data_IF_762785455459
#
_entry.id   IF_762785455459
#
_cell.length_a   1.000
_cell.length_b   1.000
_cell.length_c   1.000
_cell.angle_alpha   90.00
_cell.angle_beta   90.00
_cell.angle_gamma   90.00
#
_symmetry.space_group_name_H-M   'P 1'
#
loop_
_entity.id
_entity.type
_entity.pdbx_description
1 polymer ?
#
# COMPACT_ATOMS: atom_id res chain seq x y z
N UNK A 1 26.44 -32.49 -27.82
CA UNK A 1 25.42 -31.09 -28.51
C UNK A 1 24.46 -31.14 -27.05
N UNK A 2 25.61 -30.01 -26.55
CA UNK A 2 24.70 -29.54 -24.95
C UNK A 2 23.65 -28.66 -25.56
N UNK A 3 22.81 -29.12 -24.90
CA UNK A 3 21.40 -27.75 -25.46
C UNK A 3 21.37 -27.46 -24.28
N UNK A 4 21.70 -25.95 -24.26
CA UNK A 4 21.63 -25.29 -23.37
C UNK A 4 20.22 -24.08 -23.17
N UNK A 5 19.51 -24.88 -22.13
CA UNK A 5 17.79 -24.58 -21.67
C UNK A 5 18.09 -23.51 -21.26
N UNK A 6 17.52 -22.46 -22.40
CA UNK A 6 16.94 -20.75 -21.33
C UNK A 6 16.61 -20.73 -20.45
N UNK A 7 16.48 -20.64 -19.40
CA UNK A 7 15.96 -20.39 -17.77
C UNK A 7 14.34 -19.70 -18.27
N UNK A 8 13.41 -20.36 -17.74
CA UNK A 8 12.25 -20.17 -17.97
C UNK A 8 11.49 -18.58 -17.41
N UNK A 9 11.38 -18.17 -18.53
CA UNK A 9 10.63 -16.61 -18.45
C UNK A 9 10.20 -16.27 -17.10
N UNK A 10 9.09 -16.87 -16.19
CA UNK A 10 8.50 -17.21 -15.34
C UNK A 10 9.70 -17.08 -13.95
N UNK A 11 11.08 -17.17 -14.14
CA UNK A 11 11.81 -16.53 -13.05
C UNK A 11 12.99 -15.37 -12.98
N UNK A 12 12.74 -14.53 -14.18
CA UNK A 12 13.14 -13.47 -14.70
C UNK A 12 11.88 -11.88 -14.07
N UNK A 13 10.80 -12.82 -14.32
CA UNK A 13 9.42 -11.67 -13.88
C UNK A 13 9.63 -11.38 -12.43
N UNK A 14 9.39 -13.02 -11.56
CA UNK A 14 9.61 -12.76 -10.34
C UNK A 14 10.57 -11.96 -9.74
N UNK A 15 11.71 -12.14 -10.19
CA UNK A 15 12.86 -10.89 -10.10
C UNK A 15 12.68 -9.40 -10.36
N UNK A 16 11.79 -9.14 -11.49
CA UNK A 16 11.69 -7.85 -11.22
C UNK A 16 10.90 -7.21 -10.53
N UNK A 17 9.83 -8.11 -10.51
CA UNK A 17 8.27 -8.00 -9.60
C UNK A 17 9.31 -7.45 -8.03
N UNK A 18 10.11 -8.34 -7.60
CA UNK A 18 10.72 -8.65 -6.09
C UNK A 18 11.09 -7.02 -6.24
N UNK A 19 12.15 -6.76 -7.12
CA UNK A 19 13.20 -5.46 -7.21
C UNK A 19 12.23 -4.07 -7.59
N UNK A 20 11.37 -4.53 -8.21
CA UNK A 20 10.29 -3.50 -8.29
C UNK A 20 9.12 -3.10 -7.24
N UNK A 21 8.58 -4.16 -6.41
CA UNK A 21 8.09 -3.80 -5.04
C UNK A 21 9.17 -3.12 -3.71
N UNK A 22 10.16 -3.47 -4.15
CA UNK A 22 11.01 -2.92 -3.09
C UNK A 22 11.44 -1.77 -3.84
N UNK A 23 11.36 -1.37 -4.75
CA UNK A 23 11.35 0.17 -5.13
C UNK A 23 10.55 0.74 -4.69
N UNK A 24 8.87 0.62 -4.79
CA UNK A 24 7.82 1.23 -4.09
C UNK A 24 8.33 1.32 -3.12
N UNK A 25 8.22 0.60 -2.02
CA UNK A 25 8.45 0.42 -0.31
C UNK A 25 9.17 1.69 -0.13
N UNK A 26 10.39 1.69 -1.10
CA UNK A 26 11.34 2.72 -0.29
C UNK A 26 10.79 4.29 -1.05
N UNK A 27 9.99 4.39 -2.65
CA UNK A 27 8.93 5.79 -2.83
C UNK A 27 8.03 5.97 -1.54
N UNK A 28 7.42 4.74 -1.36
CA UNK A 28 6.33 4.92 -0.08
C UNK A 28 6.99 5.37 0.81
N UNK A 29 7.74 4.61 1.60
CA UNK A 29 8.46 5.34 2.84
C UNK A 29 8.69 6.76 3.02
N UNK A 30 9.48 7.15 1.51
CA UNK A 30 10.00 8.35 1.46
C UNK A 30 8.48 9.73 1.67
N UNK A 31 7.23 9.60 1.49
CA UNK A 31 6.36 10.26 1.43
C UNK A 31 6.04 10.49 2.62
N UNK A 32 6.22 10.02 3.74
CA UNK A 32 5.53 10.02 5.07
C UNK A 32 6.45 11.30 5.67
N UNK A 33 7.61 11.76 5.86
CA UNK A 33 8.37 12.98 5.93
C UNK A 33 8.02 14.10 4.88
N UNK A 34 8.26 13.93 4.04
CA UNK A 34 7.79 14.90 2.87
C UNK A 34 6.33 15.24 2.63
N UNK A 35 5.37 14.54 3.49
CA UNK A 35 4.01 14.64 3.08
C UNK A 35 3.69 15.54 4.73
N UNK A 36 4.40 15.40 5.68
CA UNK A 36 4.16 15.48 6.91
C UNK A 36 4.68 16.89 6.88
N UNK A 37 5.53 17.66 6.40
CA UNK A 37 6.00 19.06 5.76
C UNK A 37 4.84 19.38 5.28
N UNK A 38 4.47 19.15 3.99
CA UNK A 38 3.21 19.49 2.71
C UNK A 38 1.95 19.81 3.63
N UNK A 39 1.64 18.92 4.51
CA UNK A 39 0.13 18.96 4.81
C UNK A 39 0.23 20.03 6.64
N UNK A 40 0.91 20.62 6.66
CA UNK A 40 1.09 21.88 7.07
C UNK A 40 0.56 23.39 6.52
N UNK A 41 0.72 23.19 5.49
CA UNK A 41 0.40 24.34 4.91
C UNK A 41 -0.44 24.14 3.26
N UNK A 42 -0.76 22.86 3.00
CA UNK A 42 -1.62 22.58 2.09
C UNK A 42 -2.60 21.49 2.80
N UNK A 43 -3.97 21.70 2.78
CA UNK A 43 -5.08 20.88 3.22
C UNK A 43 -5.02 19.13 2.35
N UNK A 44 -4.99 18.74 3.38
CA UNK A 44 -5.24 17.26 2.87
C UNK A 44 -5.45 16.14 1.76
N UNK A 45 -7.11 16.91 1.68
CA UNK A 45 -8.04 16.25 0.66
C UNK A 45 -7.47 17.47 -0.97
N UNK A 46 -7.37 18.02 -1.11
CA UNK A 46 -6.31 19.10 -2.55
C UNK A 46 -5.04 18.81 -2.49
N UNK A 47 -4.43 18.47 -1.61
CA UNK A 47 -3.37 18.00 -2.01
C UNK A 47 -3.33 16.81 -3.09
N UNK A 48 -4.08 15.37 -2.06
CA UNK A 48 -4.30 14.11 -2.43
C UNK A 48 -5.32 13.92 -3.68
N UNK A 49 -6.00 15.43 -3.80
CA UNK A 49 -7.13 15.30 -4.77
C UNK A 49 -5.99 15.80 -6.33
N UNK A 50 -5.27 16.87 -6.55
CA UNK A 50 -4.13 16.95 -7.34
C UNK A 50 -2.95 16.49 -7.77
N UNK A 51 -2.56 15.39 -6.42
CA UNK A 51 -1.51 14.22 -6.64
C UNK A 51 -2.42 13.10 -7.30
N UNK A 52 -3.35 12.78 -7.29
CA UNK A 52 -3.42 11.45 -7.93
C UNK A 52 -4.24 12.16 -9.30
N UNK A 53 -4.85 13.40 -9.75
CA UNK A 53 -5.18 13.46 -11.04
C UNK A 53 -3.87 13.81 -12.01
N UNK A 54 -2.51 14.15 -11.26
CA UNK A 54 -1.55 14.29 -12.19
C UNK A 54 -1.14 12.88 -12.11
N UNK A 55 -1.37 12.19 -10.94
CA UNK A 55 -0.62 10.60 -11.57
C UNK A 55 -1.60 10.04 -12.44
N UNK A 56 -3.01 9.51 -12.49
CA UNK A 56 -4.26 9.49 -13.30
C UNK A 56 -4.19 9.98 -14.77
N UNK A 57 -3.23 11.18 -15.13
CA UNK A 57 -3.52 12.19 -16.70
C UNK A 57 -2.03 11.35 -17.03
N UNK A 58 -0.55 11.15 -15.93
CA UNK A 58 0.21 10.38 -16.11
C UNK A 58 0.21 9.02 -16.95
N UNK A 59 -0.38 8.06 -16.21
CA UNK A 59 -0.67 7.04 -16.69
C UNK A 59 -1.28 6.31 -17.46
N UNK A 60 -2.64 7.62 -18.35
CA UNK A 60 -3.27 7.96 -19.21
C UNK A 60 -2.47 7.80 -20.16
N UNK A 61 -1.92 9.31 -20.67
CA UNK A 61 -0.95 9.48 -21.24
C UNK A 61 0.09 8.56 -22.26
N UNK A 62 0.16 7.63 -21.00
CA UNK A 62 1.43 6.50 -21.38
C UNK A 62 0.54 5.58 -22.13
N UNK A 63 -0.42 5.55 -21.59
CA UNK A 63 -1.17 4.18 -22.99
C UNK A 63 -3.28 4.25 -22.12
N UNK A 64 -2.89 5.44 -23.80
CA UNK A 64 -4.55 5.97 -23.57
C UNK A 64 -5.54 4.69 -24.11
N UNK A 65 -5.56 3.65 -24.68
CA UNK A 65 -6.47 2.66 -24.77
C UNK A 65 -6.20 1.82 -23.88
N UNK A 66 -5.54 1.46 -22.40
CA UNK A 66 -5.56 0.82 -21.57
C UNK A 66 -6.65 0.61 -21.08
N UNK A 67 -7.68 1.37 -20.80
CA UNK A 67 -9.19 1.36 -19.80
C UNK A 67 -9.79 0.80 -20.69
N UNK A 68 -9.70 1.28 -22.47
CA UNK A 68 -10.68 0.33 -23.25
C UNK A 68 -10.98 -1.17 -23.87
N UNK A 69 -9.54 -1.41 -23.15
CA UNK A 69 -8.88 -3.12 -23.04
C UNK A 69 -9.44 -3.59 -22.12
N UNK A 70 -9.94 -3.04 -20.80
CA UNK A 70 -10.80 -3.85 -20.13
C UNK A 70 -12.17 -4.17 -20.14
N UNK A 71 -12.28 -5.64 -19.39
CA UNK A 71 -14.04 -5.69 -19.55
C UNK A 71 -14.64 -4.71 -18.43
N UNK A 72 -15.95 -4.85 -18.72
CA UNK A 72 -16.68 -4.09 -17.71
C UNK A 72 -16.62 -4.30 -15.83
N UNK A 73 -16.30 -5.88 -15.58
CA UNK A 73 -15.84 -6.63 -14.78
C UNK A 73 -14.44 -5.82 -14.04
N UNK A 74 -13.89 -5.58 -14.34
CA UNK A 74 -12.15 -5.14 -14.76
C UNK A 74 -12.45 -3.80 -14.27
N UNK A 75 -13.74 -2.56 -14.90
CA UNK A 75 -13.44 -1.52 -14.41
C UNK A 75 -14.19 -1.37 -13.31
N UNK A 76 -15.24 -2.26 -12.56
CA UNK A 76 -15.56 -2.13 -11.55
C UNK A 76 -14.83 -2.47 -10.70
N UNK A 77 -13.95 -3.23 -10.69
CA UNK A 77 -13.08 -3.85 -9.71
C UNK A 77 -11.93 -2.92 -9.35
N UNK A 78 -11.81 -2.31 -10.46
CA UNK A 78 -10.82 -0.95 -10.49
C UNK A 78 -11.54 0.18 -10.07
N UNK A 79 -13.14 0.69 -10.33
CA UNK A 79 -13.81 1.28 -9.38
C UNK A 79 -13.20 1.12 -7.73
N UNK A 80 -13.70 -0.51 -7.43
CA UNK A 80 -13.84 -0.71 -5.66
C UNK A 80 -12.40 -0.72 -5.05
N UNK A 81 -11.42 -0.93 -5.95
CA UNK A 81 -10.25 -0.50 -5.28
C UNK A 81 -9.82 0.74 -5.13
N UNK A 82 -10.32 1.51 -6.53
CA UNK A 82 -9.65 2.72 -5.87
C UNK A 82 -10.35 4.05 -4.69
N UNK A 83 -11.64 3.34 -4.64
CA UNK A 83 -12.94 3.82 -3.33
C UNK A 83 -11.89 3.54 -2.22
N UNK A 84 -11.53 2.21 -1.95
CA UNK A 84 -10.64 1.69 -0.89
C UNK A 84 -9.49 2.79 -0.82
N UNK A 85 -8.61 2.70 -1.68
CA UNK A 85 -7.52 2.96 -1.89
C UNK A 85 -7.67 4.62 -1.38
N UNK A 86 -8.29 5.30 -2.22
CA UNK A 86 -8.78 6.63 -2.06
C UNK A 86 -9.32 7.28 -0.53
N UNK A 87 -10.07 6.02 0.20
CA UNK A 87 -10.27 6.73 1.27
C UNK A 87 -8.92 5.48 2.28
N UNK A 88 -8.62 5.06 2.37
CA UNK A 88 -7.06 4.78 3.06
C UNK A 88 -6.33 5.50 2.74
N UNK A 89 -5.85 6.85 1.63
CA UNK A 89 -5.13 7.71 1.61
C UNK A 89 -5.81 9.27 2.29
N UNK A 90 -7.15 8.83 1.93
CA UNK A 90 -7.40 10.24 2.93
C UNK A 90 -7.14 9.90 4.93
N UNK A 91 -7.74 9.07 5.04
CA UNK A 91 -7.13 8.24 6.61
C UNK A 91 -6.01 8.70 7.39
N UNK A 92 -5.33 7.93 6.37
CA UNK A 92 -3.62 8.00 6.90
C UNK A 92 -3.16 9.27 7.07
N UNK A 93 -3.12 10.30 5.79
CA UNK A 93 -3.02 11.30 5.57
C UNK A 93 -3.77 12.58 6.80
N UNK A 94 -4.53 12.56 7.01
CA UNK A 94 -4.68 13.29 8.29
C UNK A 94 -4.32 12.56 9.23
N UNK A 95 -4.24 11.20 9.74
CA UNK A 95 -3.77 10.53 10.73
C UNK A 95 -2.53 11.12 10.54
N UNK A 96 -1.23 11.43 9.92
CA UNK A 96 -0.13 11.68 10.23
C UNK A 96 -0.21 13.53 10.44
N UNK A 97 -1.13 14.19 10.40
CA UNK A 97 -1.07 15.63 10.89
C UNK A 97 -0.75 15.48 12.55
N UNK A 98 -1.20 14.45 13.16
CA UNK A 98 -1.39 13.97 14.42
C UNK A 98 -0.67 13.10 14.74
N UNK A 99 0.64 13.38 14.30
CA UNK A 99 1.40 11.81 14.47
C UNK A 99 3.12 11.90 13.72
N UNK A 100 3.73 11.18 14.20
CA UNK A 100 5.27 11.30 13.61
C UNK A 100 5.25 10.51 12.28
N UNK A 101 6.15 10.84 11.69
CA UNK A 101 5.99 10.35 10.19
C UNK A 101 6.31 8.75 10.16
N UNK A 102 7.63 8.31 10.80
CA UNK A 102 8.15 7.28 11.62
C UNK A 102 7.25 6.65 11.98
N UNK A 103 6.36 7.04 13.30
CA UNK A 103 4.86 6.13 13.69
C UNK A 103 3.90 6.14 12.74
N UNK A 104 3.28 6.96 11.97
CA UNK A 104 2.76 6.67 11.15
C UNK A 104 2.95 5.70 9.87
N UNK A 105 3.99 5.66 9.78
CA UNK A 105 4.90 4.20 8.70
C UNK A 105 5.04 2.97 9.26
N UNK A 106 5.01 2.96 10.38
CA UNK A 106 4.71 1.69 11.26
C UNK A 106 3.50 1.21 11.34
N UNK A 107 2.41 1.97 11.97
CA UNK A 107 0.94 1.86 12.15
C UNK A 107 0.43 1.71 10.25
N UNK A 108 0.46 2.21 9.49
CA UNK A 108 0.54 1.85 8.13
C UNK A 108 1.11 0.29 8.13
N UNK A 109 1.89 0.26 8.15
CA UNK A 109 2.48 -1.57 8.08
C UNK A 109 1.73 -2.74 8.45
N UNK A 110 1.09 -2.35 9.38
CA UNK A 110 -0.35 -2.87 10.07
C UNK A 110 -1.06 -3.88 8.90
N UNK A 111 -0.91 -2.80 7.83
CA UNK A 111 -1.85 -3.65 6.60
C UNK A 111 -1.17 -5.16 6.41
N UNK A 112 0.30 -5.46 6.71
CA UNK A 112 0.57 -6.65 6.15
C UNK A 112 -0.16 -7.71 7.48
N UNK A 113 -0.10 -7.46 8.69
CA UNK A 113 -1.37 -8.27 9.20
C UNK A 113 -2.63 -8.47 9.17
N UNK A 114 -3.22 -7.40 8.60
CA UNK A 114 -4.48 -7.21 8.50
C UNK A 114 -4.84 -8.07 6.94
N UNK A 115 -3.81 -8.26 6.15
CA UNK A 115 -4.05 -8.96 4.72
C UNK A 115 -4.12 -10.52 4.97
N UNK A 116 -3.45 -11.23 6.13
CA UNK A 116 -4.69 -12.57 5.69
C UNK A 116 -5.12 -12.67 6.71
N UNK A 117 -5.53 -11.68 7.51
CA UNK A 117 -7.02 -11.92 8.48
C UNK A 117 -8.27 -11.64 7.47
N UNK A 118 -8.06 -10.45 6.59
CA UNK A 118 -9.17 -10.24 5.75
C UNK A 118 -8.87 -11.28 4.69
N UNK A 119 -8.10 -11.85 4.10
CA UNK A 119 -8.20 -13.14 3.12
C UNK A 119 -9.13 -13.87 3.87
N UNK A 120 -8.85 -14.73 4.99
CA UNK A 120 -9.20 -15.69 5.54
C UNK A 120 -10.15 -15.93 5.92
N UNK A 121 -10.71 -14.46 6.24
CA UNK A 121 -12.70 -13.72 6.93
C UNK A 121 -13.16 -14.38 4.96
N UNK A 122 -12.57 -14.02 3.84
CA UNK A 122 -13.57 -13.07 3.14
C UNK A 122 -13.07 -15.00 2.06
N UNK A 123 -12.56 -15.60 2.54
CA UNK A 123 -12.24 -17.17 1.91
C UNK A 123 -12.61 -18.47 2.72
N UNK A 124 -13.85 -17.80 4.14
CA UNK A 124 -13.91 -19.03 5.39
C UNK A 124 -12.95 -19.70 5.89
N UNK A 125 -11.45 -19.63 5.67
CA UNK A 125 -10.71 -20.42 5.82
C UNK A 125 -10.09 -20.26 7.78
N UNK A 126 -9.14 -20.87 8.13
CA UNK A 126 -9.08 -21.08 9.48
C UNK A 126 -7.82 -20.51 9.71
N UNK A 127 -7.84 -19.06 10.60
CA UNK A 127 -6.73 -18.51 10.95
C UNK A 127 -5.58 -19.16 11.47
N UNK A 128 -4.59 -19.70 11.30
CA UNK A 128 -3.36 -20.17 11.74
C UNK A 128 -3.27 -19.60 13.26
N UNK A 129 -2.30 -20.50 14.23
CA UNK A 129 -1.55 -19.99 15.64
C UNK A 129 -0.88 -18.73 15.56
N UNK A 130 0.25 -18.47 14.57
CA UNK A 130 0.97 -17.84 14.13
C UNK A 130 0.68 -16.72 13.84
N UNK A 131 -0.43 -16.52 12.96
CA UNK A 131 -1.28 -15.01 13.21
C UNK A 131 -1.96 -14.52 13.88
N UNK A 132 -2.16 -15.53 14.94
CA UNK A 132 -2.85 -15.25 15.98
C UNK A 132 -2.00 -14.44 17.41
N UNK A 133 -0.87 -15.09 17.57
CA UNK A 133 0.59 -14.33 18.05
C UNK A 133 1.18 -13.23 17.57
N UNK A 134 0.72 -13.01 16.25
CA UNK A 134 1.15 -11.94 15.58
C UNK A 134 0.54 -10.62 15.67
N UNK A 135 -0.90 -11.21 15.69
CA UNK A 135 -1.79 -10.01 15.96
C UNK A 135 -1.16 -9.57 17.61
N UNK A 136 -1.04 -10.17 18.68
CA UNK A 136 -0.85 -9.98 20.19
C UNK A 136 0.43 -9.44 19.32
N UNK A 137 1.72 -9.63 18.96
CA UNK A 137 2.96 -8.60 18.97
C UNK A 137 2.70 -7.54 18.38
N UNK A 138 2.00 -7.64 17.29
CA UNK A 138 1.25 -6.05 16.57
C UNK A 138 0.56 -4.81 17.61
N UNK A 139 -0.09 -5.98 18.09
CA UNK A 139 -0.99 -4.68 19.02
C UNK A 139 -0.26 -4.66 20.15
N UNK A 140 0.58 -5.54 20.50
CA UNK A 140 1.45 -4.64 22.00
C UNK A 140 2.46 -3.60 21.28
N UNK A 141 2.87 -3.65 20.11
CA UNK A 141 4.04 -2.61 19.45
C UNK A 141 3.07 -1.68 19.22
N UNK A 142 1.99 -1.77 18.53
CA UNK A 142 1.25 -0.71 18.84
C UNK A 142 0.69 -0.15 19.83
N UNK A 143 0.31 -0.94 20.98
CA UNK A 143 0.28 0.12 21.94
C UNK A 143 1.50 0.75 22.90
N UNK A 144 2.71 0.52 22.47
CA UNK A 144 4.30 1.32 22.79
C UNK A 144 4.24 1.97 21.74
N UNK A 145 4.07 2.09 20.72
CA UNK A 145 4.32 3.00 19.68
C UNK A 145 2.96 4.17 19.96
N UNK A 146 1.83 3.79 19.91
CA UNK A 146 0.58 4.98 20.28
C UNK A 146 -0.04 5.40 21.63
N UNK A 147 -0.27 4.52 22.47
CA UNK A 147 -0.53 4.80 23.75
C UNK A 147 0.38 5.99 24.49
N UNK A 148 -0.70 7.02 24.94
CA UNK A 148 -0.33 8.29 25.44
C UNK A 148 -1.15 8.21 26.82
N UNK A 149 -0.68 7.63 28.10
CA UNK A 149 -1.50 6.66 28.72
C UNK A 149 -2.45 5.53 28.46
N UNK A 150 -3.54 5.46 28.59
CA UNK A 150 -4.26 4.31 28.35
C UNK A 150 -5.07 4.91 26.91
N UNK A 151 -5.15 5.48 26.51
CA UNK A 151 -5.55 5.82 25.11
C UNK A 151 -4.71 5.76 23.86
N UNK A 152 -5.02 5.11 22.41
CA UNK A 152 -4.60 5.51 21.35
C UNK A 152 -4.69 6.37 20.82
N UNK A 153 -4.04 7.50 20.25
CA UNK A 153 -4.29 8.81 19.88
C UNK A 153 -5.11 8.70 19.25
N UNK A 154 -5.76 10.22 18.69
CA UNK A 154 -6.30 9.94 16.84
C UNK A 154 -5.99 9.76 15.89
N UNK A 155 -4.31 10.29 15.45
CA UNK A 155 -3.96 9.95 14.68
C UNK A 155 -3.44 8.94 14.21
N UNK A 156 -2.83 7.56 15.26
CA UNK A 156 -2.54 6.61 15.09
C UNK A 156 -4.04 5.60 15.07
N UNK A 157 -5.11 6.26 15.56
CA UNK A 157 -6.40 5.13 15.39
C UNK A 157 -6.91 5.55 13.78
N UNK A 158 -6.82 6.87 13.03
CA UNK A 158 -6.94 7.13 11.57
C UNK A 158 -5.90 6.24 10.88
N UNK A 159 -4.75 6.17 11.22
CA UNK A 159 -3.52 5.23 10.42
C UNK A 159 -4.11 3.92 10.51
N UNK A 160 -4.24 3.30 11.55
CA UNK A 160 -5.04 1.97 11.71
C UNK A 160 -6.01 1.78 10.72
N UNK A 161 -7.03 2.48 10.59
CA UNK A 161 -8.43 2.10 9.93
C UNK A 161 -7.72 1.90 8.42
N UNK A 162 -6.72 2.82 8.09
CA UNK A 162 -6.18 3.37 7.09
C UNK A 162 -5.37 2.11 6.42
N UNK A 163 -4.81 1.37 7.21
CA UNK A 163 -4.18 0.10 6.78
C UNK A 163 -4.90 -0.94 6.97
N UNK A 164 -6.12 -1.15 7.80
CA UNK A 164 -7.20 -2.31 7.63
C UNK A 164 -7.56 -1.82 5.90
N UNK A 165 -8.06 -0.62 5.33
CA UNK A 165 -8.42 -0.36 4.28
C UNK A 165 -7.08 -0.87 3.16
N UNK A 166 -5.85 -0.22 3.46
CA UNK A 166 -4.50 -0.72 3.06
C UNK A 166 -4.40 -2.38 2.65
N UNK A 167 -4.86 -3.30 3.73
CA UNK A 167 -5.08 -4.84 3.50
C UNK A 167 -6.18 -4.90 2.68
N UNK A 168 -7.51 -4.50 2.57
CA UNK A 168 -8.11 -5.29 1.65
C UNK A 168 -8.46 -4.54 0.39
N UNK A 169 -7.17 -3.94 0.28
CA UNK A 169 -7.02 -3.47 -1.52
C UNK A 169 -5.75 -4.10 -1.96
N UNK A 170 -4.95 -4.45 -0.80
CA UNK A 170 -3.95 -6.00 -1.25
C UNK A 170 -4.67 -7.18 -1.94
N UNK A 171 -5.81 -7.73 -0.67
CA UNK A 171 -6.23 -8.46 -0.66
C UNK A 171 -7.19 -8.77 -2.67
N UNK A 172 -8.03 -7.27 -3.02
CA UNK A 172 -8.55 -7.00 -3.38
C UNK A 172 -7.71 -6.85 -5.28
N UNK A 173 -6.64 -6.67 -5.01
CA UNK A 173 -5.57 -6.71 -6.02
C UNK A 173 -5.18 -7.92 -6.27
N UNK A 174 -4.76 -9.20 -5.07
CA UNK A 174 -4.64 -10.62 -5.73
C UNK A 174 -5.41 -11.09 -6.33
N UNK A 175 -6.87 -10.79 -5.95
CA UNK A 175 -8.38 -11.24 -6.79
C UNK A 175 -8.13 -11.23 -8.06
N UNK A 176 -8.13 -9.40 -8.43
CA UNK A 176 -8.69 -9.14 -9.35
C UNK A 176 -7.78 -8.32 -10.53
N UNK A 177 -6.14 -8.55 -9.74
CA UNK A 177 -5.16 -8.30 -11.00
C UNK A 177 -5.25 -9.34 -12.17
N UNK A 178 -4.37 -8.90 -13.32
CA UNK A 178 -3.95 -9.52 -14.40
C UNK A 178 -2.68 -8.79 -15.25
N UNK A 179 -1.60 -9.60 -15.40
CA UNK A 179 -0.19 -8.64 -15.78
C UNK A 179 -1.08 -8.19 -16.93
N UNK A 180 -2.13 -8.74 -17.94
CA UNK A 180 -2.68 -7.83 -19.10
C UNK A 180 -3.51 -6.60 -18.75
N UNK A 181 -4.53 -6.16 -17.15
CA UNK A 181 -5.31 -5.84 -17.06
C UNK A 181 -4.56 -4.53 -16.27
N UNK A 182 -3.30 -4.89 -15.92
CA UNK A 182 -2.66 -3.97 -14.94
C UNK A 182 -2.55 -2.61 -14.69
N UNK A 183 -2.19 -2.45 -16.16
CA UNK A 183 -1.89 -0.61 -16.41
C UNK A 183 -3.37 0.16 -16.47
N UNK A 184 -4.67 -0.53 -17.19
CA UNK A 184 -5.67 0.07 -17.39
C UNK A 184 -6.24 -0.20 -15.96
N UNK A 185 -6.34 -1.17 -15.19
CA UNK A 185 -6.96 -1.27 -13.81
C UNK A 185 -6.62 0.07 -13.08
N UNK A 186 -5.19 -0.05 -12.80
CA UNK A 186 -4.29 1.27 -12.22
C UNK A 186 -4.73 2.61 -12.86
N UNK A 187 -5.04 2.77 -14.01
CA UNK A 187 -5.86 4.51 -14.38
C UNK A 187 -7.35 4.21 -13.82
N UNK A 188 -7.93 3.17 -14.12
CA UNK A 188 -9.43 3.45 -13.34
C UNK A 188 -9.15 3.83 -11.79
N UNK A 189 -8.46 3.03 -11.00
CA UNK A 189 -8.28 3.41 -9.43
C UNK A 189 -7.26 4.39 -9.60
N UNK A 190 -6.61 5.17 -10.15
CA UNK A 190 -6.10 6.15 -10.04
C UNK A 190 -6.95 7.78 -10.55
N UNK A 191 -8.10 7.47 -10.93
CA UNK A 191 -9.34 8.43 -11.48
C UNK A 191 -10.38 8.56 -10.35
N UNK A 192 -10.56 7.01 -9.83
CA UNK A 192 -11.27 6.78 -8.62
C UNK A 192 -10.80 7.69 -7.52
N UNK A 193 -10.03 7.59 -7.36
CA UNK A 193 -9.01 8.36 -5.54
C UNK A 193 -9.09 9.61 -6.01
N UNK A 194 -8.54 10.23 -7.31
CA UNK A 194 -8.95 11.26 -7.74
C UNK A 194 -10.38 12.04 -7.25
N UNK A 195 -11.61 10.88 -7.65
CA UNK A 195 -13.05 11.51 -7.30
C UNK A 195 -13.14 11.55 -6.03
N UNK A 196 -12.57 10.87 -5.20
CA UNK A 196 -12.86 10.43 -3.97
C UNK A 196 -11.99 11.30 -2.95
N UNK A 197 -10.52 11.95 -3.38
CA UNK A 197 -9.81 12.72 -2.47
C UNK A 197 -10.49 14.64 -3.10
N UNK A 198 -11.11 14.81 -4.59
CA UNK A 198 -11.77 16.31 -4.69
C UNK A 198 -13.09 16.52 -4.29
N UNK A 199 -14.00 14.84 -3.95
CA UNK A 199 -15.22 15.19 -3.29
C UNK A 199 -14.66 15.58 -2.00
N UNK A 200 -13.63 15.17 -1.20
CA UNK A 200 -13.23 15.51 0.15
C UNK A 200 -12.55 17.19 0.11
N UNK A 201 -12.70 17.94 -1.06
CA UNK A 201 -11.70 18.84 -1.24
C UNK A 201 -12.79 19.67 -1.94
N UNK A 202 -13.80 19.29 -2.27
CA UNK A 202 -14.95 20.39 -2.71
C UNK A 202 -15.90 21.56 -2.14
N UNK A 203 -15.78 21.14 -1.01
CA UNK A 203 -16.57 22.18 0.09
C UNK A 203 -15.88 23.60 0.00
N UNK A 204 -14.22 23.57 0.30
CA UNK A 204 -13.22 24.75 0.32
C UNK A 204 -12.70 25.12 -0.28
N UNK A 205 -13.12 24.44 -1.87
CA UNK A 205 -11.84 24.29 -3.10
C UNK A 205 -10.74 24.23 -2.95
N UNK A 206 -10.40 23.81 -3.98
CA UNK A 206 -8.46 23.73 -4.44
C UNK A 206 -7.44 24.55 -4.09
N UNK A 207 -7.14 24.43 -2.98
CA UNK A 207 -5.91 24.87 -2.50
C UNK A 207 -4.68 24.29 -2.97
N UNK A 208 -3.71 24.99 -3.95
CA UNK A 208 -2.85 24.74 -4.70
C UNK A 208 -1.32 25.08 -3.71
N UNK A 209 -0.27 23.98 -3.94
CA UNK A 209 0.83 24.14 -3.04
C UNK A 209 1.68 26.17 -3.86
N UNK A 210 2.18 26.50 -2.60
CA UNK A 210 2.69 28.28 -2.62
C UNK A 210 4.09 27.93 -3.16
N UNK A 211 5.23 26.58 -2.20
CA UNK A 211 6.21 26.89 -2.60
C UNK A 211 6.76 26.23 -3.84
N UNK A 212 7.83 26.63 -4.45
CA UNK A 212 8.80 24.94 -4.83
C UNK A 212 9.23 23.63 -4.31
N UNK A 213 9.41 23.78 -2.93
CA UNK A 213 9.51 22.60 -2.44
C UNK A 213 8.46 21.38 -2.32
N UNK A 214 6.64 22.35 -1.86
CA UNK A 214 5.53 21.68 -1.87
C UNK A 214 5.02 21.24 -3.58
N UNK A 215 5.82 21.91 -4.55
CA UNK A 215 5.73 21.22 -5.71
C UNK A 215 6.14 20.38 -6.27
N UNK A 216 7.84 20.18 -5.82
CA UNK A 216 8.74 19.01 -5.84
C UNK A 216 7.57 17.74 -5.16
N UNK A 217 7.55 17.74 -3.90
CA UNK A 217 6.83 17.19 -3.63
C UNK A 217 5.68 16.04 -3.89
N UNK A 218 4.86 16.95 -4.17
CA UNK A 218 3.66 17.13 -4.98
C UNK A 218 3.89 15.97 -6.49
N UNK A 219 4.88 16.36 -7.51
CA UNK A 219 5.15 16.33 -8.69
C UNK A 219 5.62 14.69 -8.36
N UNK A 220 6.85 14.34 -7.50
CA UNK A 220 7.14 13.38 -7.03
C UNK A 220 6.28 12.32 -6.49
N UNK A 221 5.88 12.69 -5.49
CA UNK A 221 4.55 11.53 -5.05
C UNK A 221 3.47 11.45 -6.00
N UNK A 222 3.38 12.37 -7.26
CA UNK A 222 2.21 11.72 -7.91
C UNK A 222 3.18 10.75 -9.22
N UNK A 223 3.89 11.48 -9.41
CA UNK A 223 4.74 10.41 -10.66
C UNK A 223 5.39 9.20 -10.23
N UNK A 224 6.18 9.54 -9.32
CA UNK A 224 7.21 8.16 -8.56
C UNK A 224 6.06 7.47 -8.09
N UNK A 225 5.71 8.54 -6.32
CA UNK A 225 5.24 7.17 -5.67
C UNK A 225 3.34 6.78 -5.91
N UNK A 226 3.00 7.45 -6.99
CA UNK A 226 1.51 7.43 -7.40
C UNK A 226 1.59 6.70 -8.40
N UNK A 227 1.77 7.14 -9.53
CA UNK A 227 1.55 6.68 -11.14
C UNK A 227 2.95 5.83 -10.93
N UNK A 228 4.03 5.50 -10.88
CA UNK A 228 4.76 4.42 -11.21
C UNK A 228 4.97 3.56 -10.30
N UNK A 229 4.22 3.78 -8.98
CA UNK A 229 4.53 2.68 -7.72
C UNK A 229 2.79 1.91 -7.88
N UNK A 230 1.99 2.45 -8.31
CA UNK A 230 0.87 1.51 -8.38
C UNK A 230 0.75 0.64 -9.51
N UNK A 231 1.43 1.00 -10.99
CA UNK A 231 1.70 0.25 -11.82
C UNK A 231 2.75 -0.72 -11.34
N UNK A 232 3.25 -0.64 -10.60
CA UNK A 232 4.93 -1.75 -10.86
C UNK A 232 3.74 -2.62 -9.56
N UNK A 233 3.26 -2.39 -8.55
CA UNK A 233 2.48 -2.76 -7.34
C UNK A 233 1.37 -4.16 -7.72
N UNK A 234 0.76 -3.59 -8.70
CA UNK A 234 -0.71 -4.16 -9.49
C UNK A 234 0.49 -4.88 -10.55
N UNK A 235 1.46 -4.51 -11.13
CA UNK A 235 1.73 -5.73 -12.23
C UNK A 235 2.80 -6.74 -11.13
N UNK A 236 3.06 -6.60 -10.33
CA UNK A 236 3.99 -7.38 -9.65
C UNK A 236 3.20 -8.15 -8.64
N UNK A 237 1.91 -8.19 -8.51
CA UNK A 237 0.97 -8.40 -7.54
C UNK A 237 0.24 -9.28 -8.48
N UNK A 238 0.32 -9.09 -9.65
CA UNK A 238 -0.06 -10.17 -10.68
C UNK A 238 1.03 -11.55 -11.70
N UNK A 239 2.03 -11.41 -10.46
CA UNK A 239 3.52 -11.88 -10.82
C UNK A 239 3.86 -12.98 -9.76
N UNK A 240 3.71 -11.98 -8.43
CA UNK A 240 4.33 -12.41 -7.29
C UNK A 240 2.54 -13.51 -6.56
N UNK A 241 2.97 -14.12 -5.53
CA UNK A 241 1.93 -14.91 -4.93
C UNK A 241 1.96 -13.44 -4.04
N UNK A 242 0.54 -13.43 -3.22
CA UNK A 242 0.04 -12.42 -2.08
C UNK A 242 1.35 -12.35 -1.12
N UNK A 243 1.16 -12.88 -0.17
CA UNK A 243 2.64 -13.81 0.70
C UNK A 243 3.69 -13.17 0.52
N UNK A 244 4.44 -13.22 -1.05
CA UNK A 244 5.53 -12.94 -1.12
C UNK A 244 5.50 -11.54 -1.53
N UNK A 245 4.81 -10.13 -2.02
CA UNK A 245 4.11 -9.66 -2.19
C UNK A 245 4.54 -8.63 -1.20
N UNK A 246 3.59 -9.03 0.25
CA UNK A 246 3.40 -8.52 1.74
C UNK A 246 5.00 -8.70 2.14
N UNK A 247 6.00 -9.87 2.21
CA UNK A 247 7.11 -9.74 2.73
C UNK A 247 8.06 -9.09 1.73
N UNK A 248 7.78 -8.30 0.88
CA UNK A 248 8.71 -7.24 0.18
C UNK A 248 8.11 -5.82 0.67
N UNK A 249 6.98 -5.76 1.12
CA UNK A 249 6.01 -4.80 1.75
C UNK A 249 6.25 -4.27 2.84
N UNK A 250 6.39 -5.12 3.74
CA UNK A 250 7.28 -4.83 4.88
C UNK A 250 8.17 -3.98 5.17
N UNK A 251 8.88 -3.46 4.05
CA UNK A 251 10.16 -3.14 3.62
C UNK A 251 9.70 -1.78 4.38
N UNK A 252 8.50 -1.22 3.57
CA UNK A 252 7.98 0.21 3.38
C UNK A 252 7.63 1.09 5.27
N UNK A 253 7.90 0.21 5.95
CA UNK A 253 8.26 1.09 7.35
C UNK A 253 9.09 1.51 8.27
N UNK A 254 10.28 0.03 7.53
CA UNK A 254 11.70 0.46 7.30
C UNK A 254 12.31 1.50 7.06
N UNK A 255 11.80 1.80 5.43
CA UNK A 255 12.14 2.82 4.94
C UNK A 255 11.45 4.40 5.57
N UNK A 256 10.11 4.44 6.07
CA UNK A 256 9.67 5.76 6.51
C UNK A 256 10.42 6.30 7.82
N UNK A 257 11.06 4.80 8.80
CA UNK A 257 11.66 5.33 9.59
C UNK A 257 12.67 6.02 9.26
N UNK A 258 13.49 5.30 8.18
CA UNK A 258 15.02 5.33 7.88
C UNK A 258 14.65 7.35 7.10
N UNK A 259 14.00 7.73 6.48
CA UNK A 259 13.81 8.73 5.74
C UNK A 259 13.40 9.87 6.36
N UNK A 260 12.38 9.09 7.45
CA UNK A 260 12.12 10.25 8.67
C UNK A 260 13.29 10.92 9.49
N UNK A 261 14.17 10.00 9.96
CA UNK A 261 15.56 10.39 10.37
C UNK A 261 16.73 10.70 9.44
N UNK A 262 16.52 11.10 8.63
CA UNK A 262 17.71 10.90 8.06
C UNK A 262 17.41 12.27 7.16
N UNK A 263 16.42 12.17 6.72
CA UNK A 263 16.06 13.80 6.12
C UNK A 263 14.97 14.50 6.68
N UNK A 264 14.23 13.96 7.66
CA UNK A 264 12.78 14.46 8.16
C UNK A 264 13.10 14.96 9.76
N UNK A 265 14.63 15.22 10.03
CA UNK A 265 15.20 15.85 11.21
C UNK A 265 14.47 14.65 12.58
N UNK A 266 13.86 13.48 12.18
CA UNK A 266 13.33 12.90 13.51
C UNK A 266 14.24 12.13 14.42
N UNK A 267 14.09 12.33 15.69
CA UNK A 267 14.86 11.22 16.84
C UNK A 267 14.06 10.13 16.76
N UNK A 268 13.95 8.61 16.80
CA UNK A 268 13.90 7.42 16.98
C UNK A 268 14.12 7.27 18.41
N UNK A 269 13.28 7.96 19.67
CA UNK A 269 13.26 7.67 20.69
C UNK A 269 12.92 5.69 20.89
N UNK A 270 13.47 5.25 22.18
CA UNK A 270 13.78 3.80 22.62
C UNK A 270 11.67 3.40 22.60
N UNK A 271 10.80 4.00 22.83
CA UNK A 271 9.81 3.98 22.18
C UNK A 271 9.44 3.46 20.91
N UNK A 272 9.79 4.15 20.34
CA UNK A 272 9.44 4.02 18.82
C UNK A 272 10.58 2.99 18.32
N UNK A 273 11.61 2.58 18.55
CA UNK A 273 12.67 1.47 18.35
C UNK A 273 12.04 0.13 19.08
N UNK A 274 11.32 0.30 20.41
CA UNK A 274 10.93 -0.91 20.64
C UNK A 274 9.79 -1.39 20.16
N UNK A 275 8.57 -0.32 19.73
CA UNK A 275 7.21 -0.64 19.20
C UNK A 275 7.16 -1.02 17.94
N UNK A 276 8.10 -0.02 16.98
CA UNK A 276 8.26 -0.31 15.91
C UNK A 276 9.24 -1.99 15.45
N UNK A 277 10.04 -2.01 16.48
CA UNK A 277 10.62 -3.46 16.80
C UNK A 277 9.74 -4.44 16.43
N UNK A 278 8.26 -4.79 17.86
CA UNK A 278 7.82 -5.63 17.77
C UNK A 278 6.71 -5.41 16.39
N UNK A 279 5.98 -4.22 16.16
CA UNK A 279 5.20 -4.15 14.73
C UNK A 279 6.58 -5.34 13.45
N UNK A 280 7.62 -4.86 13.27
CA UNK A 280 8.30 -5.30 12.19
C UNK A 280 8.05 -6.86 12.59
N UNK A 281 8.72 -7.52 13.86
CA UNK A 281 8.38 -8.55 14.58
C UNK A 281 7.96 -9.27 13.95
N UNK A 282 5.75 -8.87 14.46
CA UNK A 282 5.03 -9.08 14.15
C UNK A 282 4.47 -9.39 12.63
N UNK A 283 4.81 -8.73 11.46
CA UNK A 283 4.88 -8.44 9.84
C UNK A 283 5.90 -10.18 9.56
N UNK A 284 6.95 -9.93 9.81
CA UNK A 284 7.81 -10.91 9.18
C UNK A 284 7.02 -12.45 10.17
N UNK A 285 7.15 -12.35 11.01
CA UNK A 285 6.71 -13.79 12.16
C UNK A 285 5.18 -14.07 11.08
N UNK A 286 3.84 -13.17 10.27
CA UNK A 286 3.18 -13.87 9.57
C UNK A 286 3.38 -14.18 8.66
N UNK A 287 4.58 -13.43 7.88
CA UNK A 287 5.17 -13.73 6.20
C UNK A 287 5.35 -14.93 6.68
N UNK A 288 6.80 -15.20 7.43
CA UNK A 288 7.80 -16.15 7.16
C UNK A 288 7.34 -17.51 8.32
N UNK A 289 6.39 -17.31 8.66
CA UNK A 289 5.53 -18.52 9.98
C UNK A 289 5.40 -19.30 8.95
N UNK A 290 5.26 -20.53 9.96
CA UNK A 290 4.27 -21.60 9.11
C UNK A 290 2.81 -21.32 9.47
N UNK A 291 1.96 -21.74 7.85
CA UNK A 291 1.18 -21.70 7.42
C UNK A 291 0.06 -22.68 7.83
N UNK A 292 -1.26 -22.53 8.14
CA UNK A 292 -2.24 -23.74 8.41
C UNK A 292 -2.12 -24.53 6.74
N UNK A 293 -2.60 -25.73 6.51
CA UNK A 293 -2.89 -26.37 5.61
C UNK A 293 -3.81 -25.51 4.47
N UNK A 294 -5.14 -25.04 5.71
CA UNK A 294 -5.92 -24.50 5.06
C UNK A 294 -5.77 -23.16 4.47
N UNK A 295 -4.57 -22.63 5.02
CA UNK A 295 -4.23 -20.94 4.54
C UNK A 295 -2.79 -21.60 3.34
N UNK A 296 -2.34 -22.56 3.14
CA UNK A 296 -1.74 -23.29 1.46
C UNK A 296 -2.78 -22.96 0.69
N UNK A 297 -4.18 -23.39 0.52
CA UNK A 297 -4.64 -23.99 -0.14
C UNK A 297 -5.67 -22.64 -1.22
N UNK A 298 -5.84 -21.78 0.43
CA UNK A 298 -6.26 -20.25 0.05
C UNK A 298 -5.13 -19.48 -0.71
N UNK A 299 -3.84 -19.55 -0.49
CA UNK A 299 -3.26 -18.80 -0.97
C UNK A 299 -2.51 -19.24 -2.14
N UNK A 300 -2.72 -20.97 -2.38
CA UNK A 300 -2.89 -21.62 -3.62
C UNK A 300 -3.93 -21.00 -4.60
N UNK A 301 -5.30 -21.10 -4.33
CA UNK A 301 -6.21 -20.78 -4.61
C UNK A 301 -5.99 -18.76 -5.16
N UNK A 302 -5.92 -18.31 -3.91
CA UNK A 302 -5.60 -16.62 -4.47
C UNK A 302 -4.62 -16.65 -6.19
N UNK A 303 -3.41 -17.19 -6.02
CA UNK A 303 -2.53 -17.56 -6.52
C UNK A 303 -2.93 -18.18 -8.07
N UNK A 304 -4.06 -18.93 -7.75
CA UNK A 304 -4.23 -20.26 -8.94
C UNK A 304 -5.31 -20.14 -9.41
N UNK A 305 -6.20 -18.56 -8.76
CA UNK A 305 -7.57 -18.85 -9.49
C UNK A 305 -6.95 -18.22 -11.33
N UNK A 306 -7.87 -19.30 -12.00
CA UNK A 306 -7.43 -19.39 -13.46
C UNK A 306 -7.88 -17.51 -13.49
N UNK A 307 -7.48 -16.57 -14.61
CA UNK A 307 -8.15 -15.55 -15.14
C UNK A 307 -9.00 -16.27 -16.14
N UNK A 308 -10.27 -15.96 -15.64
CA UNK A 308 -11.47 -16.16 -16.29
C UNK A 308 -11.49 -15.67 -17.28
N UNK A 309 -11.28 -16.27 -18.22
CA UNK A 309 -11.13 -15.54 -19.34
C UNK A 309 -12.63 -15.11 -20.09
N UNK A 310 -12.97 -14.45 -20.74
CA UNK A 310 -14.45 -14.10 -21.20
C UNK A 310 -15.04 -15.23 -22.07
N UNK A 311 -16.28 -15.62 -21.34
CA UNK A 311 -17.26 -16.23 -21.92
C UNK A 311 -17.97 -14.67 -22.79
#
# INVERSE_FOLDING_TARGET
MTTTTAPPRRTTNARLATLGLLGVTAAWGSTFFLLKDVVERVPVSDFLAVRFALAAVAVWLIAPRAVAALTPAERRYGVVLGVVYGAAQLLQTVGLQYTSASVSGFVTGMYVVFTPLLGAVLLRARIGRVVWIAVGLATLGLGVLSLQGFAIGGGEALTLASALLYGAHIVGLGLWSSARSAIGLTVVQLLTITVVCGAAAAPGGVVLPQTGGDWFSLVYMALVAGALALVIQTWAQAHLAATRAAIIMTMEPVFAGLFAVLLGGERLGPRVVLGGGLVLAAMYLVELGPRAPDEQDVAEEIGSVPHVGPV
#
